data_IF_294848569267
#
_entry.id   IF_294848569267
#
_cell.length_a   1.000
_cell.length_b   1.000
_cell.length_c   1.000
_cell.angle_alpha   90.00
_cell.angle_beta   90.00
_cell.angle_gamma   90.00
#
_symmetry.space_group_name_H-M   'P 1'
#
loop_
_entity.id
_entity.type
_entity.pdbx_description
1 polymer ?
#
# COMPACT_ATOMS: atom_id res chain seq x y z
N UNK A 1 -13.62 6.16 -9.00
CA UNK A 1 -14.75 5.91 -8.51
C UNK A 1 -14.45 5.73 -7.25
N UNK A 2 -15.53 5.61 -6.35
CA UNK A 2 -15.24 5.47 -5.28
C UNK A 2 -17.08 4.73 -4.76
N UNK A 3 -17.14 3.39 -4.55
CA UNK A 3 -18.64 2.59 -4.54
C UNK A 3 -18.34 2.52 -2.63
N UNK A 4 -18.95 3.49 -2.10
CA UNK A 4 -19.35 3.38 -1.09
C UNK A 4 -20.76 2.83 -0.88
N UNK A 5 -21.76 1.64 -0.73
CA UNK A 5 -22.67 0.99 -0.05
C UNK A 5 -22.50 0.04 0.09
N UNK A 6 -22.71 -0.27 1.26
CA UNK A 6 -23.12 -1.91 2.17
C UNK A 6 -24.01 -2.66 1.60
N UNK A 7 -23.29 -3.83 1.00
CA UNK A 7 -24.02 -4.40 0.46
C UNK A 7 -22.66 -6.02 0.33
N UNK A 8 -23.46 -6.66 0.69
CA UNK A 8 -21.96 -8.10 0.54
C UNK A 8 -22.19 -8.49 -0.61
N UNK A 9 -21.83 -7.63 -1.91
CA UNK A 9 -21.26 -8.62 -2.56
C UNK A 9 -20.20 -9.51 -2.72
N UNK A 10 -20.44 -10.96 -2.53
CA UNK A 10 -19.48 -12.15 -3.41
C UNK A 10 -20.24 -12.29 -4.42
N UNK A 11 -19.19 -11.84 -5.10
CA UNK A 11 -19.07 -11.79 -6.78
C UNK A 11 -17.97 -12.92 -7.15
N UNK A 12 -18.81 -13.98 -8.02
CA UNK A 12 -17.86 -15.28 -8.18
C UNK A 12 -16.30 -14.26 -8.71
N UNK A 13 -15.61 -15.52 -8.59
CA UNK A 13 -14.21 -15.20 -9.45
C UNK A 13 -14.31 -14.99 -10.86
N UNK A 14 -14.58 -14.19 -11.68
CA UNK A 14 -14.23 -13.72 -12.56
C UNK A 14 -12.62 -13.19 -12.64
N UNK A 15 -12.09 -14.40 -13.76
CA UNK A 15 -10.31 -13.98 -13.95
C UNK A 15 -9.78 -12.47 -14.52
N UNK A 16 -8.90 -12.56 -13.68
CA UNK A 16 -8.15 -10.76 -13.38
C UNK A 16 -8.77 -10.37 -14.89
N UNK A 17 -7.91 -10.97 -16.18
CA UNK A 17 -8.43 -10.81 -17.55
C UNK A 17 -9.68 -10.42 -17.99
N UNK A 18 -10.71 -10.75 -17.32
CA UNK A 18 -12.22 -10.44 -17.57
C UNK A 18 -12.72 -9.41 -16.94
N UNK A 19 -12.84 -9.14 -15.77
CA UNK A 19 -13.15 -8.20 -15.25
C UNK A 19 -12.17 -6.60 -15.52
N UNK A 20 -10.72 -7.37 -16.00
CA UNK A 20 -10.08 -5.92 -16.38
C UNK A 20 -10.27 -4.85 -17.72
N UNK A 21 -10.50 -5.99 -18.73
CA UNK A 21 -11.20 -5.86 -20.33
C UNK A 21 -12.58 -5.41 -19.79
N UNK A 22 -13.62 -5.41 -19.19
CA UNK A 22 -15.07 -4.87 -18.97
C UNK A 22 -14.64 -3.51 -18.46
N UNK A 23 -13.66 -2.96 -17.59
CA UNK A 23 -13.90 -1.88 -17.00
C UNK A 23 -12.57 -0.71 -18.18
N UNK A 24 -11.94 -1.36 -18.93
CA UNK A 24 -11.71 -0.54 -20.32
C UNK A 24 -12.28 0.07 -20.61
N UNK A 25 -13.39 -0.88 -21.16
CA UNK A 25 -14.91 -0.85 -22.30
C UNK A 25 -15.32 0.76 -21.49
N UNK A 26 -15.55 0.41 -20.63
CA UNK A 26 -16.41 1.31 -19.57
C UNK A 26 -15.52 2.79 -19.71
N UNK A 27 -14.10 2.99 -19.35
CA UNK A 27 -13.61 4.09 -18.79
C UNK A 27 -13.52 5.19 -20.17
N UNK A 28 -12.91 4.29 -21.56
CA UNK A 28 -12.86 4.97 -22.69
C UNK A 28 -14.35 5.11 -23.27
N UNK A 29 -14.75 5.07 -22.99
CA UNK A 29 -16.72 5.23 -23.74
C UNK A 29 -17.09 6.42 -23.11
N UNK A 30 -16.41 6.86 -21.88
CA UNK A 30 -16.39 7.95 -21.00
C UNK A 30 -15.48 8.77 -20.48
N UNK A 31 -14.39 8.82 -20.84
CA UNK A 31 -13.10 9.67 -20.18
C UNK A 31 -12.17 9.89 -21.50
N UNK A 32 -12.00 11.02 -22.24
CA UNK A 32 -10.72 11.01 -23.10
C UNK A 32 -9.39 11.41 -22.06
N UNK A 33 -9.50 11.48 -20.75
CA UNK A 33 -7.93 11.45 -19.74
C UNK A 33 -8.27 10.77 -18.78
N UNK A 34 -7.15 10.55 -17.81
CA UNK A 34 -7.12 10.60 -16.38
C UNK A 34 -6.40 11.21 -16.00
N UNK A 35 -6.15 12.15 -15.10
CA UNK A 35 -5.60 12.71 -13.93
C UNK A 35 -5.21 12.21 -13.10
N UNK A 36 -5.97 11.10 -12.21
CA UNK A 36 -5.18 10.69 -10.90
C UNK A 36 -5.87 9.20 -10.95
N UNK A 37 -4.93 8.32 -10.21
CA UNK A 37 -5.32 7.23 -10.37
C UNK A 37 -4.69 6.65 -8.87
N UNK A 38 -5.80 6.30 -8.26
CA UNK A 38 -5.41 5.70 -6.59
C UNK A 38 -5.60 4.57 -6.33
N UNK A 39 -4.57 3.44 -6.04
CA UNK A 39 -4.45 1.84 -6.30
C UNK A 39 -4.09 2.30 -4.80
N UNK A 40 -5.42 1.85 -3.93
CA UNK A 40 -5.33 1.21 -2.76
C UNK A 40 -6.11 -0.04 -2.68
N UNK A 41 -6.16 -0.70 -3.15
CA UNK A 41 -6.73 -2.10 -3.13
C UNK A 41 -5.58 -3.35 -2.04
N UNK A 42 -6.00 -3.67 -1.24
CA UNK A 42 -5.54 -4.24 -0.45
C UNK A 42 -5.82 -5.62 0.89
N UNK A 43 -5.36 -6.55 0.81
CA UNK A 43 -5.81 -7.55 1.82
C UNK A 43 -4.63 -8.24 2.57
N UNK A 44 -5.23 -8.70 3.72
CA UNK A 44 -4.46 -9.69 4.54
C UNK A 44 -4.97 -10.41 5.62
N UNK A 45 -5.18 -11.56 4.36
CA UNK A 45 -5.72 -12.87 4.67
C UNK A 45 -5.14 -13.55 6.38
N UNK A 46 -5.88 -14.05 7.65
CA UNK A 46 -5.96 -14.64 8.38
C UNK A 46 -4.10 -14.26 8.92
N UNK A 47 -4.10 -12.72 9.51
CA UNK A 47 -3.49 -12.46 10.13
C UNK A 47 -3.26 -12.60 11.27
N UNK A 48 -2.11 -13.54 11.88
CA UNK A 48 -1.95 -13.50 12.99
C UNK A 48 -0.21 -12.89 13.88
N UNK A 49 -1.01 -12.37 15.34
CA UNK A 49 0.05 -11.74 16.20
C UNK A 49 0.89 -12.52 16.95
N UNK A 50 2.35 -12.78 16.80
CA UNK A 50 3.04 -13.43 17.33
C UNK A 50 3.23 -13.32 18.82
N UNK A 51 3.01 -13.18 19.49
CA UNK A 51 2.66 -12.68 20.88
C UNK A 51 4.30 -13.24 21.75
N UNK A 52 4.87 -14.20 21.48
CA UNK A 52 6.51 -14.51 22.09
C UNK A 52 7.46 -13.07 21.30
N UNK A 53 7.01 -12.62 20.27
CA UNK A 53 8.02 -12.18 19.44
C UNK A 53 7.55 -10.71 20.20
N UNK A 54 6.19 -10.27 20.49
CA UNK A 54 5.95 -8.95 21.06
C UNK A 54 6.57 -9.27 22.84
N UNK A 55 6.66 -9.89 23.20
CA UNK A 55 6.94 -10.17 24.57
C UNK A 55 8.12 -9.72 24.68
N UNK A 56 8.95 -10.68 23.85
CA UNK A 56 10.56 -10.26 23.61
C UNK A 56 10.85 -9.24 23.10
N UNK A 57 10.31 -8.40 21.94
CA UNK A 57 10.41 -7.16 21.91
C UNK A 57 9.87 -5.94 23.40
N UNK A 58 9.57 -6.66 23.97
CA UNK A 58 9.00 -5.48 25.02
C UNK A 58 10.25 -5.62 26.26
N UNK A 59 10.80 -7.06 26.61
CA UNK A 59 11.87 -7.19 27.19
C UNK A 59 13.23 -6.98 26.55
N UNK A 60 13.58 -6.73 25.53
CA UNK A 60 14.96 -6.16 24.70
C UNK A 60 15.05 -4.58 24.20
N UNK A 61 13.82 -3.72 24.36
CA UNK A 61 13.52 -2.54 24.26
C UNK A 61 12.95 -2.28 22.91
N UNK A 62 12.91 -3.05 22.21
CA UNK A 62 12.73 -3.13 20.52
C UNK A 62 10.95 -2.87 20.32
N UNK A 63 10.08 -2.94 21.27
CA UNK A 63 8.91 -3.02 21.14
C UNK A 63 7.95 -1.49 20.19
N UNK A 64 8.10 -0.76 19.98
CA UNK A 64 8.43 0.71 19.50
C UNK A 64 8.38 0.38 18.11
N UNK A 65 9.58 -0.19 17.72
CA UNK A 65 10.12 -0.46 16.62
C UNK A 65 9.25 -1.30 15.89
N UNK A 66 8.74 -2.20 16.74
CA UNK A 66 7.81 -3.63 15.88
C UNK A 66 6.58 -3.02 15.84
N UNK A 67 6.30 -2.07 16.92
CA UNK A 67 4.61 -1.85 16.88
C UNK A 67 4.67 -1.13 15.94
N UNK A 68 5.63 -0.21 15.20
CA UNK A 68 6.17 1.03 14.07
C UNK A 68 6.29 0.12 12.52
N UNK A 69 6.91 -0.96 12.86
CA UNK A 69 6.89 -1.63 11.33
C UNK A 69 6.26 -3.18 10.90
N UNK A 70 5.77 -3.35 12.63
CA UNK A 70 4.95 -4.64 12.78
C UNK A 70 5.67 -5.80 12.12
N UNK A 71 7.22 -5.62 12.14
CA UNK A 71 8.59 -6.38 11.80
C UNK A 71 8.16 -7.70 12.94
N UNK A 72 8.37 -9.41 12.74
CA UNK A 72 8.46 -10.58 13.15
C UNK A 72 6.81 -10.59 14.49
N UNK A 73 5.93 -9.13 14.43
CA UNK A 73 4.78 -9.28 15.03
C UNK A 73 3.32 -10.03 14.16
N UNK A 74 3.57 -9.96 12.98
CA UNK A 74 2.53 -9.88 12.25
C UNK A 74 3.21 -11.02 11.20
N UNK A 75 2.52 -12.05 11.27
CA UNK A 75 2.62 -13.33 10.08
C UNK A 75 1.13 -13.65 9.89
N UNK A 76 1.34 -14.42 8.34
CA UNK A 76 -0.14 -14.51 7.62
C UNK A 76 0.26 -15.87 6.94
N UNK A 77 -1.08 -16.33 6.68
CA UNK A 77 -1.43 -17.34 5.76
C UNK A 77 -2.01 -17.11 4.64
N UNK A 78 -0.92 -17.11 3.37
CA UNK A 78 -1.55 -16.69 2.28
C UNK A 78 -2.23 -18.30 1.52
N UNK A 79 -3.04 -17.99 0.65
CA UNK A 79 -3.63 -19.11 -0.46
C UNK A 79 -3.99 -18.58 -1.90
N UNK A 80 -3.21 -19.67 -2.33
CA UNK A 80 -4.18 -19.56 -3.98
C UNK A 80 -5.67 -18.65 -4.21
N UNK A 81 -6.04 -18.04 -5.36
CA UNK A 81 -6.67 -17.64 -5.63
C UNK A 81 -7.63 -18.66 -6.67
N UNK A 82 -8.68 -18.54 -7.60
CA UNK A 82 -8.64 -19.21 -8.70
C UNK A 82 -8.03 -19.06 -9.66
N UNK A 83 -7.44 -18.43 -9.67
CA UNK A 83 -6.59 -18.27 -11.45
C UNK A 83 -5.22 -19.01 -11.26
N UNK A 84 -4.65 -19.52 -9.73
CA UNK A 84 -3.64 -19.75 -9.21
C UNK A 84 -2.52 -19.24 -8.93
N UNK A 85 -2.93 -17.75 -8.00
CA UNK A 85 -2.09 -16.80 -7.96
C UNK A 85 -2.06 -16.78 -6.41
N UNK A 86 -1.27 -16.40 -5.86
CA UNK A 86 -0.97 -15.88 -4.57
C UNK A 86 -2.06 -14.92 -4.13
N UNK A 87 -2.85 -14.75 -3.54
CA UNK A 87 -4.19 -14.07 -3.29
C UNK A 87 -4.14 -12.56 -2.79
N UNK A 88 -2.77 -12.69 -1.96
CA UNK A 88 -2.15 -10.98 -1.60
C UNK A 88 -1.80 -10.54 -2.44
N UNK A 89 -0.64 -11.28 -3.83
CA UNK A 89 -0.25 -10.55 -4.69
C UNK A 89 -1.18 -10.24 -5.99
N UNK A 90 -2.34 -11.18 -6.08
CA UNK A 90 -2.93 -11.03 -7.01
C UNK A 90 -3.87 -9.72 -6.71
N UNK A 91 -4.06 -9.30 -5.26
CA UNK A 91 -5.20 -8.28 -5.31
C UNK A 91 -4.06 -6.87 -4.96
N UNK A 92 -2.77 -6.96 -4.29
CA UNK A 92 -2.08 -5.64 -3.44
C UNK A 92 -1.31 -5.20 -4.95
N UNK A 93 -0.99 -6.37 -5.63
CA UNK A 93 -0.45 -5.76 -6.77
C UNK A 93 -0.62 -5.79 -8.72
N UNK A 94 -0.45 -7.05 -9.04
CA UNK A 94 -1.16 -7.61 -10.08
C UNK A 94 -2.55 -6.89 -10.67
N UNK A 95 -3.81 -6.72 -9.86
CA UNK A 95 -4.80 -5.99 -10.39
C UNK A 95 -4.84 -4.31 -10.67
N UNK A 96 -3.68 -4.44 -9.70
CA UNK A 96 -3.15 -2.74 -9.96
C UNK A 96 -2.71 -2.42 -11.16
N UNK A 97 -1.49 -3.23 -11.51
CA UNK A 97 -0.65 -3.20 -12.35
C UNK A 97 -1.46 -3.77 -13.52
N UNK A 98 -2.22 -4.30 -14.33
CA UNK A 98 -3.11 -5.17 -15.27
C UNK A 98 -3.80 -3.37 -15.08
N UNK A 99 -4.82 -2.91 -14.35
CA UNK A 99 -5.29 -1.86 -14.60
C UNK A 99 -4.86 -1.07 -14.97
N UNK A 100 -3.30 -0.47 -14.67
CA UNK A 100 -2.44 0.54 -15.06
C UNK A 100 -1.83 0.47 -16.71
N UNK A 101 -1.41 -1.14 -16.98
CA UNK A 101 -1.50 -1.15 -18.39
C UNK A 101 -2.74 -1.21 -19.46
N UNK A 102 -3.93 -1.11 -18.95
CA UNK A 102 -5.34 -0.87 -19.74
C UNK A 102 -5.16 0.65 -19.71
N UNK A 103 -5.00 1.43 -18.63
CA UNK A 103 -5.45 2.87 -18.51
C UNK A 103 -4.14 3.96 -19.43
N UNK A 104 -3.09 3.40 -19.77
CA UNK A 104 -1.81 3.22 -20.25
C UNK A 104 -2.53 5.02 -21.58
N UNK A 105 -3.23 4.07 -22.08
CA UNK A 105 -3.43 5.60 -23.65
C UNK A 105 -4.15 6.63 -22.65
N UNK A 106 -4.80 6.48 -21.68
CA UNK A 106 -5.45 7.85 -21.26
C UNK A 106 -5.05 8.54 -19.96
N UNK A 107 -4.19 7.78 -19.80
CA UNK A 107 -2.69 8.48 -18.26
C UNK A 107 -1.58 8.59 -19.41
N UNK A 108 -0.77 8.79 -20.61
CA UNK A 108 -0.01 8.88 -20.72
C UNK A 108 -0.49 9.90 -22.47
N UNK A 109 0.82 10.92 -22.61
CA UNK A 109 1.16 11.62 -24.05
C UNK A 109 0.02 12.96 -23.96
N UNK A 110 -0.60 13.26 -22.43
CA UNK A 110 -1.54 13.97 -22.11
C UNK A 110 -1.29 15.67 -22.36
N UNK A 111 -1.68 16.65 -22.84
CA UNK A 111 -1.03 18.06 -22.31
C UNK A 111 -0.76 18.49 -20.76
N UNK A 112 -1.03 17.72 -19.76
CA UNK A 112 -0.54 17.96 -18.42
C UNK A 112 -0.77 16.84 -18.02
N UNK A 113 0.12 16.42 -16.92
CA UNK A 113 0.79 15.47 -16.60
C UNK A 113 -0.36 14.66 -15.50
N UNK A 114 -0.46 13.08 -15.83
CA UNK A 114 -1.58 12.06 -15.03
C UNK A 114 -0.19 11.62 -13.64
N UNK A 115 -1.03 11.07 -12.93
CA UNK A 115 -0.55 10.69 -11.62
C UNK A 115 -1.05 9.35 -11.17
N UNK A 116 -0.10 8.79 -11.00
CA UNK A 116 -0.33 7.10 -10.23
C UNK A 116 0.00 7.12 -8.72
N UNK A 117 -0.77 6.72 -7.70
CA UNK A 117 -0.89 6.60 -6.63
C UNK A 117 -1.02 5.76 -5.88
N UNK A 118 0.27 5.12 -5.40
CA UNK A 118 -0.14 3.70 -5.15
C UNK A 118 0.15 3.73 -3.27
N UNK A 119 -0.82 2.35 -2.37
CA UNK A 119 -1.12 2.70 -1.38
C UNK A 119 0.08 1.60 -0.71
N UNK A 120 0.89 1.96 -0.26
CA UNK A 120 2.31 1.66 0.39
C UNK A 120 1.66 0.90 2.24
N UNK A 121 3.06 0.55 2.87
CA UNK A 121 2.83 0.42 4.31
C UNK A 121 4.10 0.89 4.52
N UNK A 122 3.87 0.77 6.05
CA UNK A 122 5.40 1.01 6.48
C UNK A 122 5.87 -0.39 7.35
N UNK A 123 5.27 -1.37 6.47
CA UNK A 123 5.54 -2.83 7.10
C UNK A 123 6.26 -3.36 5.37
N UNK A 124 6.43 -2.08 4.42
CA UNK A 124 6.72 -2.41 3.29
C UNK A 124 8.57 -3.06 3.49
N UNK A 125 8.93 -4.54 3.78
CA UNK A 125 10.09 -4.27 3.99
C UNK A 125 11.15 -5.14 3.01
N UNK A 126 12.24 -4.65 2.34
CA UNK A 126 13.00 -5.86 1.64
C UNK A 126 13.48 -6.77 1.64
N UNK A 127 13.74 -7.16 3.54
CA UNK A 127 13.79 -8.91 3.77
C UNK A 127 12.77 -9.19 3.80
N UNK A 128 11.44 -8.78 3.72
CA UNK A 128 10.39 -9.53 3.36
C UNK A 128 10.45 -10.37 1.72
N UNK A 129 11.18 -9.62 1.06
CA UNK A 129 10.46 -9.96 -0.90
C UNK A 129 12.05 -10.38 -1.34
N UNK A 130 11.48 -11.73 -2.20
CA UNK A 130 12.92 -12.42 -2.83
C UNK A 130 11.83 -12.70 -4.42
N UNK A 131 13.26 -11.81 -5.24
CA UNK A 131 13.02 -12.35 -6.65
C UNK A 131 13.01 -13.81 -7.14
N UNK A 132 13.03 -14.49 -6.31
CA UNK A 132 13.33 -16.45 -6.71
C UNK A 132 11.89 -16.42 -6.07
N UNK A 133 10.79 -15.87 -5.22
CA UNK A 133 9.30 -16.46 -4.80
C UNK A 133 8.68 -15.12 -4.65
N UNK A 134 8.56 -14.63 -5.49
CA UNK A 134 7.68 -13.32 -6.04
C UNK A 134 6.50 -13.14 -6.01
N UNK A 135 6.07 -14.08 -5.74
CA UNK A 135 4.43 -13.74 -5.33
C UNK A 135 4.53 -14.50 -3.70
N UNK A 136 5.76 -14.47 -2.84
CA UNK A 136 5.99 -15.14 -1.75
C UNK A 136 5.05 -16.14 -1.18
N UNK A 137 5.06 -17.57 -1.69
CA UNK A 137 4.45 -18.49 -1.83
C UNK A 137 5.22 -19.27 -0.73
N UNK A 138 6.15 -19.09 -0.50
CA UNK A 138 7.33 -20.16 0.52
C UNK A 138 7.18 -19.26 1.86
N UNK A 139 6.94 -18.19 2.07
CA UNK A 139 6.80 -17.10 3.40
C UNK A 139 5.77 -17.27 3.95
N UNK A 140 6.35 -16.30 5.20
CA UNK A 140 4.86 -15.92 6.17
C UNK A 140 4.46 -14.50 6.41
N UNK A 141 5.19 -13.48 5.16
CA UNK A 141 5.03 -12.05 5.42
C UNK A 141 4.88 -11.63 3.53
N UNK A 142 3.91 -12.31 3.08
CA UNK A 142 3.17 -12.02 1.72
C UNK A 142 2.98 -10.69 1.77
N UNK A 143 1.97 -10.40 2.78
CA UNK A 143 1.48 -8.81 2.93
C UNK A 143 2.66 -7.65 2.88
N UNK A 144 4.04 -7.98 3.30
CA UNK A 144 5.26 -7.08 3.42
C UNK A 144 5.87 -7.00 2.69
N UNK A 145 6.07 -8.15 1.95
CA UNK A 145 6.70 -9.01 0.62
C UNK A 145 6.20 -8.13 -0.78
N UNK A 146 4.77 -7.93 -0.32
CA UNK A 146 3.51 -7.06 -1.55
C UNK A 146 3.75 -5.60 -1.65
N UNK A 147 3.80 -5.39 -0.50
CA UNK A 147 3.91 -4.06 0.00
C UNK A 147 5.59 -3.23 -0.70
N UNK A 148 5.91 -3.84 -0.50
CA UNK A 148 7.90 -3.69 -0.97
C UNK A 148 7.54 -3.50 -2.62
N UNK A 149 7.39 -4.77 -2.98
CA UNK A 149 7.04 -5.05 -4.62
C UNK A 149 5.88 -3.41 -5.08
N UNK A 150 5.38 -3.75 -4.19
CA UNK A 150 4.57 -2.12 -4.64
C UNK A 150 5.69 -1.02 -4.81
N UNK A 151 6.15 -0.67 -4.02
CA UNK A 151 7.58 0.56 -3.84
C UNK A 151 8.21 -0.06 -5.17
N UNK A 152 9.23 -1.00 -5.09
CA UNK A 152 9.07 -1.37 -6.25
C UNK A 152 8.34 -0.83 -7.49
N UNK A 153 7.36 -1.69 -8.12
CA UNK A 153 7.00 -1.26 -9.30
C UNK A 153 6.32 0.24 -9.39
N UNK A 154 6.64 1.30 -8.49
CA UNK A 154 6.18 2.26 -8.65
C UNK A 154 7.50 2.81 -9.19
N UNK A 155 8.20 2.96 -8.37
CA UNK A 155 9.92 3.68 -8.94
C UNK A 155 9.88 3.27 -10.65
N UNK A 156 9.78 1.66 -10.72
CA UNK A 156 10.00 1.38 -11.91
C UNK A 156 8.76 2.16 -13.24
N UNK A 157 7.64 1.72 -13.03
CA UNK A 157 6.47 2.67 -13.78
C UNK A 157 6.77 4.44 -13.85
N UNK A 158 7.31 4.81 -12.66
CA UNK A 158 7.66 6.45 -12.57
C UNK A 158 8.90 6.64 -13.77
N UNK A 159 9.72 6.48 -13.84
CA UNK A 159 10.86 5.98 -14.50
C UNK A 159 11.14 5.42 -16.19
N UNK A 160 9.74 4.84 -16.37
CA UNK A 160 9.32 4.04 -17.65
C UNK A 160 8.28 5.19 -18.46
N UNK A 161 7.86 5.45 -17.63
CA UNK A 161 6.20 6.48 -18.18
C UNK A 161 6.08 8.19 -17.97
N UNK A 162 7.45 8.32 -16.82
CA UNK A 162 7.36 10.04 -16.42
C UNK A 162 7.79 10.91 -18.01
N UNK A 163 8.46 10.65 -18.96
CA UNK A 163 8.66 11.34 -20.85
C UNK A 163 7.62 11.61 -21.61
N UNK A 164 6.23 10.60 -20.67
CA UNK A 164 5.27 10.55 -21.59
C UNK A 164 3.85 11.02 -20.49
N UNK A 165 4.48 11.99 -19.72
CA UNK A 165 3.86 12.72 -18.63
C UNK A 165 3.01 11.98 -17.51
N UNK A 166 3.39 10.18 -17.17
CA UNK A 166 2.52 9.78 -16.45
C UNK A 166 3.67 9.95 -15.10
N UNK A 167 3.62 10.14 -14.46
CA UNK A 167 4.13 10.21 -12.95
C UNK A 167 3.38 9.28 -11.31
N UNK A 168 4.50 8.81 -11.32
CA UNK A 168 4.26 7.45 -9.90
C UNK A 168 4.92 7.72 -8.37
N UNK A 169 3.74 7.57 -7.72
CA UNK A 169 4.35 7.69 -6.37
C UNK A 169 3.75 7.00 -5.62
N UNK A 170 4.58 7.26 -4.16
CA UNK A 170 3.88 6.15 -3.16
C UNK A 170 3.59 6.55 -2.24
N UNK A 171 2.35 6.21 -1.31
CA UNK A 171 1.73 7.02 0.19
C UNK A 171 1.99 5.65 0.98
N UNK A 172 2.36 5.77 2.27
CA UNK A 172 2.18 5.08 3.65
C UNK A 172 0.69 5.87 4.08
N UNK A 173 0.05 5.24 4.61
CA UNK A 173 -1.26 5.75 5.18
C UNK A 173 -1.20 5.89 7.16
N UNK A 174 0.04 5.08 7.31
CA UNK A 174 0.14 4.62 8.95
C UNK A 174 -0.67 3.76 9.21
N UNK A 175 -0.92 3.48 10.59
CA UNK A 175 -1.35 2.57 11.48
C UNK A 175 -2.70 3.38 11.41
N UNK A 176 -3.91 3.10 10.43
CA UNK A 176 -5.33 3.30 10.28
C UNK A 176 -5.83 2.57 10.84
N UNK A 177 -7.09 2.64 11.77
CA UNK A 177 -7.98 1.38 12.22
C UNK A 177 -9.39 1.41 11.45
N UNK A 178 -8.77 -0.16 10.43
CA UNK A 178 -10.25 -0.43 8.72
C UNK A 178 -10.35 -1.50 9.59
N UNK A 179 -11.20 -2.13 8.75
CA UNK A 179 -11.60 -2.98 8.53
C UNK A 179 -10.54 -4.59 8.35
N UNK A 180 -9.51 -3.96 8.00
CA UNK A 180 -8.13 -5.24 8.04
C UNK A 180 -7.75 -4.97 9.28
N UNK A 181 -7.55 -4.24 10.44
CA UNK A 181 -7.24 -4.07 11.59
C UNK A 181 -8.16 -4.71 12.62
N UNK A 182 -9.64 -4.62 12.22
CA UNK A 182 -10.31 -4.50 13.62
C UNK A 182 -10.63 -6.21 13.70
N UNK A 183 -10.09 -6.81 12.30
CA UNK A 183 -10.44 -8.49 12.09
C UNK A 183 -8.87 -9.20 13.18
N UNK A 184 -8.27 -8.49 13.36
CA UNK A 184 -6.86 -9.38 14.40
C UNK A 184 -7.10 -9.62 15.56
N UNK A 185 -7.78 -8.78 16.56
CA UNK A 185 -8.30 -8.71 17.24
C UNK A 185 -10.02 -8.53 17.82
N UNK A 186 -10.04 -9.15 19.01
CA UNK A 186 -11.70 -9.01 19.30
C UNK A 186 -12.13 -6.88 19.69
N UNK A 187 -13.08 -6.75 19.48
CA UNK A 187 -13.75 -5.23 19.87
C UNK A 187 -13.36 -5.17 21.46
N UNK A 188 -13.35 -5.78 22.40
CA UNK A 188 -13.51 -5.58 23.77
C UNK A 188 -11.93 -5.17 23.35
N UNK A 189 -10.82 -5.59 23.21
CA UNK A 189 -9.10 -5.95 23.18
C UNK A 189 -9.01 -4.29 22.51
N UNK A 190 -9.48 -4.09 21.32
CA UNK A 190 -9.22 -3.04 20.70
C UNK A 190 -9.80 -1.76 21.78
N UNK A 191 -10.70 -1.78 22.34
CA UNK A 191 -11.29 -1.03 23.60
C UNK A 191 -10.23 -0.58 24.74
N UNK A 192 -9.58 -1.37 24.62
CA UNK A 192 -8.68 -1.56 26.19
C UNK A 192 -7.25 -0.96 25.56
N UNK A 193 -7.26 -1.18 23.96
CA UNK A 193 -6.50 -0.47 23.24
C UNK A 193 -6.34 0.31 22.83
N UNK A 194 -7.27 1.26 22.82
CA UNK A 194 -7.20 2.45 22.04
C UNK A 194 -6.85 3.54 22.62
N UNK A 195 -7.15 3.45 24.26
CA UNK A 195 -5.88 4.62 24.71
C UNK A 195 -4.08 4.63 24.77
N UNK A 196 -3.85 3.20 24.49
CA UNK A 196 -2.85 2.67 24.78
C UNK A 196 -2.19 3.58 23.20
N UNK A 197 -2.74 3.15 22.29
CA UNK A 197 -2.61 3.40 20.84
C UNK A 197 -2.40 5.07 20.69
N UNK A 198 -3.53 5.88 21.32
CA UNK A 198 -2.88 7.25 21.39
C UNK A 198 -2.13 8.00 22.01
N UNK A 199 -1.84 6.89 23.31
CA UNK A 199 -0.06 7.54 23.77
C UNK A 199 0.71 7.08 23.01
N UNK A 200 0.77 5.77 22.49
CA UNK A 200 1.47 5.45 21.17
C UNK A 200 2.23 6.58 20.46
N UNK A 201 0.94 7.13 19.91
CA UNK A 201 1.35 8.37 18.75
C UNK A 201 2.04 9.69 19.08
N UNK A 202 2.12 9.89 20.79
CA UNK A 202 3.21 10.76 21.01
C UNK A 202 4.88 10.26 20.29
N UNK A 203 5.28 8.82 20.16
CA UNK A 203 6.59 8.30 19.93
C UNK A 203 6.22 8.04 18.50
N UNK A 204 5.21 7.44 18.20
CA UNK A 204 5.57 6.81 17.04
C UNK A 204 4.24 7.41 15.87
N UNK A 205 4.74 8.26 15.25
CA UNK A 205 3.93 9.14 14.43
C UNK A 205 3.07 9.11 13.36
N UNK A 206 3.82 7.28 12.69
CA UNK A 206 2.67 6.95 12.36
C UNK A 206 1.49 6.29 12.68
N UNK A 207 1.37 6.31 14.19
CA UNK A 207 -0.38 5.88 14.42
C UNK A 207 -1.49 7.14 13.97
N UNK A 208 -1.95 7.13 12.61
CA UNK A 208 -2.81 7.80 12.15
C UNK A 208 -4.27 7.66 12.56
N UNK A 209 -4.51 6.52 13.08
CA UNK A 209 -5.89 6.17 13.76
C UNK A 209 -6.75 6.07 12.95
N UNK A 210 -7.25 7.03 12.13
CA UNK A 210 -8.07 7.34 11.62
C UNK A 210 -8.12 7.50 9.73
N UNK A 211 -9.07 6.90 9.32
CA UNK A 211 -8.91 7.17 7.63
C UNK A 211 -9.29 8.07 7.31
N UNK A 212 -9.45 9.57 7.80
CA UNK A 212 -9.00 10.91 7.68
C UNK A 212 -7.67 11.07 7.71
N UNK A 213 -7.53 10.54 9.08
CA UNK A 213 -5.68 11.32 8.96
C UNK A 213 -4.65 9.91 8.57
N UNK A 214 -4.98 9.03 7.57
CA UNK A 214 -4.34 8.14 6.80
C UNK A 214 -4.32 8.63 5.25
N UNK A 215 -5.40 9.49 5.01
CA UNK A 215 -5.45 10.30 3.71
C UNK A 215 -4.43 11.41 3.82
N UNK A 216 -4.05 11.76 4.34
CA UNK A 216 -2.67 12.95 4.62
C UNK A 216 -1.97 12.88 3.31
N UNK A 217 -1.16 12.00 3.08
CA UNK A 217 -0.28 12.14 2.27
C UNK A 217 -1.24 11.89 0.93
N UNK A 218 -2.00 11.26 0.67
CA UNK A 218 -3.09 11.02 -0.57
C UNK A 218 -3.21 12.21 -0.89
N UNK A 219 -4.10 13.50 -0.44
CA UNK A 219 -4.70 14.29 -0.39
C UNK A 219 -3.24 15.95 -0.85
N UNK A 220 -2.08 15.98 0.19
CA UNK A 220 -0.76 16.19 -0.17
C UNK A 220 -0.68 16.17 -1.20
N UNK A 221 -0.21 15.22 -1.72
CA UNK A 221 0.31 14.64 -2.85
C UNK A 221 -0.38 15.43 -4.49
N UNK A 222 -2.07 15.21 -4.00
CA UNK A 222 -2.64 16.49 -5.12
C UNK A 222 -2.64 17.57 -5.58
N UNK A 223 -2.18 18.34 -4.03
CA UNK A 223 -1.75 19.66 -3.79
C UNK A 223 -0.56 19.81 -5.00
N UNK A 224 0.88 18.61 -5.22
CA UNK A 224 1.81 18.92 -5.53
C UNK A 224 2.21 18.87 -7.00
N UNK A 225 3.01 20.10 -7.45
CA UNK A 225 3.73 19.24 -8.88
C UNK A 225 4.45 18.04 -9.08
N UNK A 226 3.82 17.14 -9.90
CA UNK A 226 4.42 15.47 -9.85
C UNK A 226 5.73 15.55 -10.39
N UNK A 227 5.96 16.52 -11.29
CA UNK A 227 7.81 16.86 -11.87
C UNK A 227 8.59 16.97 -10.74
N UNK A 228 8.14 17.70 -9.45
CA UNK A 228 9.18 17.75 -8.52
C UNK A 228 9.21 17.11 -7.45
N UNK A 229 8.32 15.69 -7.44
CA UNK A 229 8.72 15.11 -6.16
C UNK A 229 9.39 13.87 -6.92
N UNK A 230 10.08 13.48 -5.35
CA UNK A 230 11.28 12.21 -5.70
C UNK A 230 10.54 11.26 -5.81
N UNK A 231 10.71 10.16 -7.10
CA UNK A 231 10.12 8.71 -7.51
C UNK A 231 10.57 7.71 -6.22
N UNK A 232 11.91 8.55 -5.74
CA UNK A 232 12.77 7.23 -4.37
C UNK A 232 12.02 7.78 -3.29
N UNK A 233 11.06 8.31 -3.35
CA UNK A 233 10.16 8.72 -2.00
C UNK A 233 9.12 8.42 -1.80
N UNK A 234 8.91 7.01 -0.64
CA UNK A 234 7.85 7.24 -0.04
C UNK A 234 6.92 8.06 0.90
N UNK A 235 5.88 8.92 0.59
CA UNK A 235 5.31 9.88 1.19
C UNK A 235 4.10 8.78 2.39
N UNK A 236 4.60 9.78 3.78
CA UNK A 236 4.20 9.04 5.13
C UNK A 236 2.66 10.24 5.68
N UNK A 237 1.43 9.39 5.89
CA UNK A 237 0.72 10.23 6.36
C UNK A 237 0.93 9.74 7.88
N UNK A 238 1.28 11.40 8.71
CA UNK A 238 1.75 10.86 9.89
C UNK A 238 0.78 11.81 10.95
N UNK A 239 0.68 11.68 12.42
CA UNK A 239 -0.43 12.76 13.07
C UNK A 239 0.27 12.85 14.49
N UNK A 240 0.20 14.16 14.65
CA UNK A 240 1.20 14.18 16.12
C UNK A 240 0.46 13.75 17.10
N UNK A 241 1.00 13.97 18.10
CA UNK A 241 0.70 13.60 19.44
C UNK A 241 -0.57 14.27 20.12
N UNK A 242 -0.99 15.44 19.45
CA UNK A 242 -1.96 16.34 19.43
C UNK A 242 -2.78 16.50 18.47
N UNK A 243 -3.24 15.36 17.44
CA UNK A 243 -3.75 15.03 15.96
C UNK A 243 -3.79 15.75 14.95
N UNK A 244 -3.09 16.95 14.99
CA UNK A 244 -2.29 17.26 13.92
C UNK A 244 -1.61 16.72 12.77
N UNK A 245 -2.26 16.23 11.38
CA UNK A 245 -1.84 15.60 10.69
C UNK A 245 -0.61 16.38 9.51
N UNK A 246 0.34 15.42 8.73
CA UNK A 246 1.26 16.53 7.48
C UNK A 246 2.03 14.89 7.43
N UNK A 247 2.57 15.48 6.45
CA UNK A 247 3.13 14.35 5.59
C UNK A 247 4.92 14.54 5.78
N UNK A 248 5.43 13.20 5.65
CA UNK A 248 6.81 12.92 6.19
C UNK A 248 7.32 12.39 4.72
N UNK A 249 8.59 12.50 4.25
CA UNK A 249 8.92 12.12 3.48
C UNK A 249 9.72 11.11 3.86
N UNK A 250 10.26 9.93 3.07
CA UNK A 250 11.24 9.03 3.74
C UNK A 250 11.11 8.21 2.42
N UNK A 251 13.02 7.77 2.44
CA UNK A 251 13.31 6.96 1.09
C UNK A 251 12.90 5.27 0.84
N UNK A 252 12.92 4.84 -0.36
CA UNK A 252 12.51 4.01 -0.48
C UNK A 252 13.76 3.10 -0.47
N UNK A 253 13.23 1.56 0.36
CA UNK A 253 14.63 0.74 0.71
C UNK A 253 15.33 0.70 -0.68
N UNK A 254 16.78 -0.35 -0.41
CA UNK A 254 17.79 -1.09 -0.45
C UNK A 254 17.74 -1.23 -1.94
N UNK A 255 17.12 -2.32 -2.58
CA UNK A 255 16.92 -2.75 -3.80
C UNK A 255 16.41 -1.73 -4.93
N UNK A 256 15.16 -1.24 -4.24
CA UNK A 256 14.33 -0.04 -4.79
C UNK A 256 15.65 0.78 -5.67
N UNK A 257 16.52 2.10 -5.00
CA UNK A 257 17.40 2.38 -5.32
C UNK A 257 18.66 1.87 -5.96
N UNK A 258 18.59 0.60 -5.82
CA UNK A 258 19.76 -0.12 -6.41
C UNK A 258 19.35 -0.79 -7.91
N UNK A 259 17.82 -1.07 -7.84
CA UNK A 259 17.19 -1.08 -9.51
C UNK A 259 17.09 -0.08 -10.15
N UNK A 260 17.61 1.46 -9.37
CA UNK A 260 17.62 2.33 -10.17
C UNK A 260 18.88 2.60 -11.01
N UNK A 261 19.87 1.96 -10.11
CA UNK A 261 21.62 2.33 -11.08
C UNK A 261 21.91 1.30 -11.57
N UNK A 262 21.28 -0.09 -11.99
CA UNK A 262 22.12 -1.25 -12.62
C UNK A 262 21.36 -1.13 -14.11
N UNK A 263 20.04 -0.02 -14.79
CA UNK A 263 19.82 -0.40 -16.08
C UNK A 263 19.75 0.67 -16.78
N UNK A 264 21.19 1.25 -16.54
CA UNK A 264 21.22 2.46 -17.33
C UNK A 264 22.23 1.79 -18.03
#
# INVERSE_FOLDING_TARGET
LSAAKGGRARLPAESLPAAAAGRKGLAFARFQRLDFVYLNAGIMPNPHVNFKALWHGLLTGKVLHMLTTAEGIMTQTDRLNGDGLQEVFATNLFGHFILVRQLECLLCGNEKPSRLIWTSSSNARESAFSLSDYQHAKGRESYSSSKYATDLTSVVLNRKFNKQGLYSSVVCPGLVMSNMTYRILPVFLWKLLMPIMWLIRFFAKTYTLTPYNGAEAHVWLFKQKPEHLDALVKYHSCTSGLGKSYVEPRKVNGAAASCCRGLG
#
